data_IF_633844451845
#
_entry.id   IF_633844451845
#
_cell.length_a   1.000
_cell.length_b   1.000
_cell.length_c   1.000
_cell.angle_alpha   90.00
_cell.angle_beta   90.00
_cell.angle_gamma   90.00
#
_symmetry.space_group_name_H-M   'P 1'
#
loop_
_entity.id
_entity.type
_entity.pdbx_description
1 polymer ?
#
# COMPACT_ATOMS: atom_id res chain seq x y z
N UNK A 1 4.00 11.94 -10.73
CA UNK A 1 3.70 11.72 -9.23
C UNK A 1 3.39 10.12 -9.14
N UNK A 2 3.95 9.59 -8.58
CA UNK A 2 3.42 8.41 -7.56
C UNK A 2 3.03 8.07 -6.42
N UNK A 3 2.44 7.32 -6.04
CA UNK A 3 1.67 6.79 -4.43
C UNK A 3 1.36 5.44 -3.90
N UNK A 4 1.98 5.03 -2.83
CA UNK A 4 1.77 3.63 -2.46
C UNK A 4 0.94 3.61 -1.41
N UNK A 5 -0.27 2.95 -1.30
CA UNK A 5 -0.98 2.66 -0.47
C UNK A 5 -1.48 1.16 -0.07
N UNK A 6 -1.58 0.47 1.11
CA UNK A 6 -2.07 -0.95 1.01
C UNK A 6 -2.98 -1.39 0.32
N UNK A 7 -3.40 -2.64 0.19
CA UNK A 7 -3.97 -2.99 -0.62
C UNK A 7 -5.11 -4.18 0.33
N UNK A 8 -5.17 -3.59 1.87
CA UNK A 8 -6.24 -3.64 2.63
C UNK A 8 -7.22 -3.69 2.78
N UNK A 9 -8.05 -4.99 3.04
CA UNK A 9 -9.98 -5.01 2.31
C UNK A 9 -10.31 -3.59 3.57
N UNK A 10 -9.43 -3.25 4.81
CA UNK A 10 -10.54 -2.78 6.08
C UNK A 10 -10.42 -0.99 5.73
N UNK A 11 -9.78 -0.60 4.52
CA UNK A 11 -9.99 0.53 3.50
C UNK A 11 -11.14 0.56 3.05
N UNK A 12 -11.68 -0.44 2.22
CA UNK A 12 -13.15 -0.52 1.81
C UNK A 12 -14.38 0.44 2.64
N UNK A 13 -15.29 1.24 1.96
CA UNK A 13 -16.88 1.47 2.60
C UNK A 13 -17.38 0.65 3.31
N UNK A 14 -17.52 -0.72 3.02
CA UNK A 14 -18.27 -1.81 3.22
C UNK A 14 -17.24 -2.46 4.98
N UNK A 15 -16.40 -1.86 5.30
CA UNK A 15 -15.91 -1.75 6.95
C UNK A 15 -15.28 -0.29 7.55
N UNK A 16 -16.88 0.25 6.98
CA UNK A 16 -16.68 1.96 7.88
C UNK A 16 -17.97 1.26 8.99
N UNK A 17 -17.33 1.25 10.25
CA UNK A 17 -18.15 1.02 11.53
C UNK A 17 -18.03 2.14 12.56
N UNK A 18 -18.77 2.54 13.22
CA UNK A 18 -18.46 3.60 14.31
C UNK A 18 -17.74 4.21 14.84
N UNK A 19 -16.81 2.48 15.24
CA UNK A 19 -15.29 2.77 15.25
C UNK A 19 -14.44 2.29 13.87
N UNK A 20 -13.60 3.07 13.35
CA UNK A 20 -12.98 3.06 12.57
C UNK A 20 -10.95 2.55 13.29
N UNK A 21 -10.70 0.96 12.70
CA UNK A 21 -9.71 0.54 13.59
C UNK A 21 -8.79 0.97 12.45
N UNK A 22 -8.75 1.56 11.68
CA UNK A 22 -7.58 2.15 10.35
C UNK A 22 -7.60 3.44 10.29
N UNK A 23 -8.62 4.14 11.31
CA UNK A 23 -8.58 5.74 10.88
C UNK A 23 -7.10 6.74 10.35
N UNK A 24 -6.21 6.25 11.31
CA UNK A 24 -5.07 6.86 10.63
C UNK A 24 -4.44 6.59 9.49
N UNK A 25 -4.05 5.34 8.96
CA UNK A 25 -4.03 4.66 7.74
C UNK A 25 -5.01 4.93 6.46
N UNK A 26 -5.90 5.46 7.13
CA UNK A 26 -7.63 5.68 5.68
C UNK A 26 -6.85 7.20 5.69
N UNK A 27 -6.72 8.23 6.83
CA UNK A 27 -6.56 9.52 6.58
C UNK A 27 -5.33 9.66 5.67
N UNK A 28 -4.33 9.06 5.93
CA UNK A 28 -3.17 8.67 5.10
C UNK A 28 -3.13 8.63 3.56
N UNK A 29 -3.96 7.56 3.12
CA UNK A 29 -4.54 6.67 2.01
C UNK A 29 -5.17 8.11 1.18
N UNK A 30 -6.30 8.87 1.85
CA UNK A 30 -6.75 9.79 1.25
C UNK A 30 -5.90 11.01 0.76
N UNK A 31 -4.91 10.97 1.66
CA UNK A 31 -3.81 12.25 1.66
C UNK A 31 -3.06 11.95 0.32
N UNK A 32 -2.70 10.60 0.22
CA UNK A 32 -1.98 10.32 -0.78
C UNK A 32 -2.43 10.36 -2.20
N UNK A 33 -3.89 9.98 -2.21
CA UNK A 33 -4.51 9.45 -3.69
C UNK A 33 -4.73 10.63 -4.05
N UNK A 34 -5.48 11.71 -2.90
CA UNK A 34 -5.86 13.65 -3.46
C UNK A 34 -4.54 13.99 -3.77
N UNK A 35 -3.07 13.71 -3.46
CA UNK A 35 -2.43 14.68 -3.73
C UNK A 35 -1.98 14.11 -5.55
N UNK A 36 -2.27 12.37 -5.69
CA UNK A 36 -2.13 12.42 -7.41
C UNK A 36 -3.40 12.85 -8.39
N UNK A 37 -4.12 14.38 -8.02
CA UNK A 37 -4.96 14.96 -8.76
C UNK A 37 -5.97 14.19 -9.49
N UNK A 38 -6.96 15.02 -10.23
CA UNK A 38 -8.37 14.17 -10.99
C UNK A 38 -7.94 12.80 -12.00
N UNK A 39 -7.07 12.53 -12.48
CA UNK A 39 -7.01 11.31 -13.07
C UNK A 39 -5.71 10.17 -12.86
N UNK A 40 -6.25 8.99 -11.99
CA UNK A 40 -5.24 8.24 -11.15
C UNK A 40 -5.26 7.10 -12.40
N UNK A 41 -3.99 6.86 -12.74
CA UNK A 41 -4.23 5.30 -13.25
C UNK A 41 -3.44 4.43 -12.08
N UNK A 42 -4.09 3.15 -12.36
CA UNK A 42 -3.97 2.04 -11.08
C UNK A 42 -3.13 0.88 -11.47
N UNK A 43 -1.94 0.66 -10.78
CA UNK A 43 -1.12 -0.55 -10.42
C UNK A 43 -1.50 -1.43 -9.49
N UNK A 44 -2.40 -2.54 -9.80
CA UNK A 44 -2.36 -3.30 -8.21
C UNK A 44 -2.38 -4.81 -8.79
N UNK A 45 -1.92 -5.78 -8.30
CA UNK A 45 -1.18 -6.98 -8.84
C UNK A 45 -2.88 -8.14 -8.24
N UNK A 46 -3.77 -7.52 -8.24
CA UNK A 46 -5.04 -8.63 -7.31
C UNK A 46 -6.42 -7.83 -7.39
N UNK A 47 -7.94 -8.46 -7.46
CA UNK A 47 -8.84 -8.07 -7.31
C UNK A 47 -8.77 -7.12 -5.58
N UNK A 48 -8.85 -7.59 -4.77
CA UNK A 48 -8.98 -6.60 -3.57
C UNK A 48 -8.16 -5.63 -3.32
N UNK A 49 -6.90 -5.39 -4.02
CA UNK A 49 -6.13 -4.26 -4.39
C UNK A 49 -7.03 -2.74 -5.23
N UNK A 50 -7.58 -3.73 -6.10
CA UNK A 50 -7.60 -3.24 -7.35
C UNK A 50 -9.40 -2.22 -6.94
N UNK A 51 -9.77 -2.98 -5.97
CA UNK A 51 -10.99 -2.47 -5.07
C UNK A 51 -10.82 -1.23 -4.49
N UNK A 52 -9.39 -1.90 -3.68
CA UNK A 52 -9.33 -0.84 -2.59
C UNK A 52 -9.02 0.64 -3.48
N UNK A 53 -7.82 0.89 -4.17
CA UNK A 53 -7.39 1.72 -5.13
C UNK A 53 -8.66 2.76 -5.85
N UNK A 54 -9.47 1.47 -6.68
CA UNK A 54 -10.97 2.52 -6.68
C UNK A 54 -11.50 3.26 -6.05
N UNK A 55 -11.62 2.53 -4.52
CA UNK A 55 -12.62 3.02 -3.32
C UNK A 55 -11.54 4.83 -2.20
N UNK A 56 -10.53 4.53 -2.88
CA UNK A 56 -9.86 5.28 -2.31
C UNK A 56 -9.98 6.64 -3.63
N UNK A 57 -9.60 6.43 -4.67
CA UNK A 57 -9.54 7.32 -5.71
C UNK A 57 -11.09 7.34 -5.74
N UNK A 58 -12.11 7.29 -5.85
CA UNK A 58 -13.64 7.49 -5.73
C UNK A 58 -13.84 8.68 -4.25
N UNK A 59 -13.17 8.15 -3.48
CA UNK A 59 -13.47 9.32 -2.04
C UNK A 59 -13.27 10.38 -2.02
N UNK A 60 -11.73 10.63 -2.57
CA UNK A 60 -11.41 11.94 -3.16
C UNK A 60 -11.91 12.59 -4.24
N UNK A 61 -12.59 12.12 -4.95
CA UNK A 61 -13.19 12.79 -6.55
C UNK A 61 -12.13 12.44 -7.80
N UNK A 62 -11.39 11.37 -7.25
CA UNK A 62 -10.14 11.53 -8.85
C UNK A 62 -11.13 10.20 -9.68
N UNK A 63 -10.83 10.16 -11.10
CA UNK A 63 -11.50 9.23 -12.02
C UNK A 63 -9.98 8.41 -12.00
N UNK A 64 -10.49 7.27 -11.88
CA UNK A 64 -9.79 5.96 -12.58
C UNK A 64 -9.69 5.99 -14.01
N UNK A 65 -7.99 5.94 -14.80
CA UNK A 65 -8.24 6.04 -15.80
C UNK A 65 -7.07 4.31 -16.34
N UNK A 66 -7.10 4.72 -17.84
CA UNK A 66 -6.16 3.50 -18.41
C UNK A 66 -4.82 4.72 -19.00
N UNK A 67 -5.02 5.89 -19.67
CA UNK A 67 -4.45 6.51 -20.02
C UNK A 67 -4.41 7.87 -19.63
N UNK A 68 -3.34 8.87 -19.60
CA UNK A 68 -3.47 10.53 -19.62
C UNK A 68 -3.76 10.88 -18.23
N UNK A 69 -3.33 9.73 -16.92
CA UNK A 69 -3.51 10.13 -15.46
C UNK A 69 -2.73 11.50 -15.60
N UNK A 70 -2.74 11.90 -14.09
CA UNK A 70 -2.15 12.93 -13.56
C UNK A 70 -1.28 12.54 -12.04
N UNK A 71 -1.34 11.24 -11.86
CA UNK A 71 -0.70 9.96 -11.26
C UNK A 71 -0.65 8.66 -10.97
N UNK A 72 -0.07 8.16 -10.55
CA UNK A 72 -0.16 6.92 -10.46
C UNK A 72 -0.20 6.21 -9.22
N UNK A 73 -1.69 5.20 -8.89
CA UNK A 73 -1.76 4.64 -7.39
C UNK A 73 -1.20 3.78 -7.48
N UNK A 74 -0.24 3.12 -7.11
CA UNK A 74 0.82 1.80 -6.91
C UNK A 74 -0.07 1.19 -5.51
N UNK A 75 -0.35 -0.16 -5.70
CA UNK A 75 -0.99 -0.82 -4.40
C UNK A 75 0.18 -2.24 -4.07
N UNK A 76 0.32 -2.05 -2.96
CA UNK A 76 1.06 -2.96 -2.39
C UNK A 76 1.40 -3.01 -0.32
N UNK A 77 2.01 -3.89 0.05
CA UNK A 77 1.97 -3.90 1.11
C UNK A 77 3.26 -4.92 1.92
N UNK A 78 3.93 -4.90 2.78
CA UNK A 78 5.11 -5.35 3.50
C UNK A 78 4.79 -6.58 3.51
N UNK A 79 5.51 -7.82 4.66
CA UNK A 79 4.51 -8.50 5.33
C UNK A 79 3.00 -9.03 6.22
N UNK A 80 2.38 -10.19 6.31
CA UNK A 80 1.39 -10.16 7.47
C UNK A 80 1.25 -11.31 8.54
N UNK A 81 2.88 -11.16 9.00
CA UNK A 81 3.21 -12.25 10.03
C UNK A 81 4.34 -11.77 10.77
N UNK A 82 4.10 -10.17 11.11
CA UNK A 82 4.77 -9.44 12.30
C UNK A 82 4.65 -10.18 13.77
N UNK A 83 3.16 -10.53 13.98
CA UNK A 83 3.11 -10.71 15.54
C UNK A 83 2.36 -12.60 15.26
N UNK A 84 2.21 -12.84 16.62
CA UNK A 84 1.41 -14.02 16.20
C UNK A 84 -0.11 -13.94 16.12
N UNK A 85 -0.36 -13.10 16.31
CA UNK A 85 -1.92 -12.40 16.05
C UNK A 85 -2.34 -12.24 14.47
N UNK A 86 -1.08 -11.80 13.98
CA UNK A 86 -1.26 -11.55 12.15
C UNK A 86 -1.92 -12.76 11.44
N UNK A 87 -2.48 -12.92 10.13
CA UNK A 87 -3.45 -13.47 9.76
C UNK A 87 -2.62 -14.51 9.52
N UNK A 88 -1.57 -14.17 9.14
CA UNK A 88 -0.62 -15.41 8.59
C UNK A 88 0.53 -16.14 9.41
N UNK A 89 0.02 -16.19 10.87
CA UNK A 89 0.64 -16.17 12.18
C UNK A 89 2.23 -15.75 12.01
N UNK A 90 2.88 -15.90 13.02
CA UNK A 90 4.07 -14.91 13.29
C UNK A 90 5.08 -15.73 12.59
N UNK A 91 6.03 -14.81 11.76
CA UNK A 91 7.39 -15.85 11.72
C UNK A 91 8.74 -14.74 11.25
N UNK A 92 9.52 -15.20 12.18
CA UNK A 92 10.81 -14.25 12.65
C UNK A 92 11.35 -13.68 11.30
N UNK A 93 11.22 -14.39 10.42
CA UNK A 93 11.62 -13.42 8.99
C UNK A 93 10.96 -12.06 8.85
N UNK A 94 9.90 -12.02 9.22
CA UNK A 94 9.23 -10.89 8.31
C UNK A 94 9.88 -9.61 8.78
N UNK A 95 10.34 -9.34 9.72
CA UNK A 95 11.04 -8.05 10.15
C UNK A 95 12.29 -7.66 9.00
N UNK A 96 12.78 -8.83 9.12
CA UNK A 96 14.64 -8.36 7.86
C UNK A 96 13.71 -8.27 6.24
N UNK A 97 12.95 -8.83 6.29
CA UNK A 97 12.08 -8.80 4.79
C UNK A 97 11.62 -7.16 4.88
N UNK A 98 10.77 -6.68 5.97
CA UNK A 98 9.85 -5.27 5.73
C UNK A 98 10.81 -4.56 6.01
N UNK A 99 12.36 -4.48 6.49
CA UNK A 99 13.44 -3.83 6.23
C UNK A 99 14.28 -3.56 5.16
N UNK A 100 14.75 -4.66 4.61
CA UNK A 100 15.12 -4.77 3.18
C UNK A 100 13.93 -4.21 1.97
N UNK A 101 12.75 -4.07 2.19
CA UNK A 101 11.50 -3.43 1.16
C UNK A 101 12.19 -1.70 1.48
N UNK A 102 11.68 -1.31 3.03
CA UNK A 102 12.25 0.10 3.40
C UNK A 102 13.35 0.79 2.11
N UNK A 103 14.64 -0.23 2.07
CA UNK A 103 15.66 0.59 1.44
C UNK A 103 15.72 0.01 0.31
N UNK A 104 14.93 -1.12 -0.52
CA UNK A 104 14.87 -0.92 -1.76
C UNK A 104 13.93 -1.96 -2.05
N UNK A 105 13.05 -1.36 -3.46
CA UNK A 105 11.81 -2.47 -4.26
C UNK A 105 12.42 -3.52 -5.25
N UNK A 106 13.63 -3.27 -5.05
CA UNK A 106 14.50 -3.90 -6.58
C UNK A 106 15.26 -5.19 -6.21
N UNK A 107 14.97 -6.44 -6.42
CA UNK A 107 15.60 -7.48 -6.38
C UNK A 107 14.85 -8.51 -5.03
N UNK A 108 13.54 -8.27 -4.89
CA UNK A 108 12.74 -8.45 -4.08
C UNK A 108 12.82 -10.06 -4.16
N UNK A 109 12.79 -10.90 -3.33
CA UNK A 109 12.27 -12.51 -3.14
C UNK A 109 10.97 -12.70 -3.44
N UNK A 110 10.51 -13.22 -4.52
CA UNK A 110 9.03 -13.31 -4.57
C UNK A 110 8.78 -14.69 -4.01
N UNK A 111 9.52 -15.52 -3.78
CA UNK A 111 9.46 -16.62 -2.90
C UNK A 111 8.97 -16.21 -1.04
N UNK A 112 9.87 -15.53 -0.56
CA UNK A 112 10.14 -15.16 0.22
C UNK A 112 8.39 -14.51 1.09
N UNK A 113 8.60 -13.50 -0.12
CA UNK A 113 6.91 -12.63 -0.56
C UNK A 113 5.73 -13.35 -0.34
N UNK A 114 5.91 -14.25 -1.22
CA UNK A 114 4.55 -15.27 -1.03
C UNK A 114 4.80 -15.96 0.40
N UNK A 115 5.87 -16.65 1.05
CA UNK A 115 5.88 -17.17 2.38
C UNK A 115 5.44 -16.30 3.26
N UNK A 116 5.44 -15.19 2.99
CA UNK A 116 5.29 -13.91 4.18
C UNK A 116 3.77 -13.59 3.81
N UNK A 117 3.04 -13.82 2.72
CA UNK A 117 1.87 -13.05 2.42
C UNK A 117 2.11 -11.51 2.42
N UNK A 118 3.25 -11.10 1.91
CA UNK A 118 3.11 -9.79 1.34
C UNK A 118 3.19 -9.57 -0.31
N UNK A 119 2.58 -8.20 0.01
CA UNK A 119 1.78 -8.15 -1.90
C UNK A 119 2.72 -6.66 -2.16
N UNK A 120 4.14 -7.45 -3.13
CA UNK A 120 4.92 -6.87 -3.12
C UNK A 120 5.12 -6.91 -4.70
N UNK A 121 4.13 -7.58 -5.54
CA UNK A 121 4.25 -7.43 -7.00
C UNK A 121 3.90 -6.30 -8.19
N UNK A 122 3.43 -5.38 -7.79
CA UNK A 122 3.94 -3.85 -7.96
C UNK A 122 4.60 -3.01 -7.76
N UNK A 123 5.24 -3.11 -6.69
CA UNK A 123 6.37 -2.64 -6.13
C UNK A 123 7.79 -2.27 -6.75
N UNK A 124 8.05 -3.47 -7.74
CA UNK A 124 9.36 -3.22 -8.37
C UNK A 124 9.67 -2.19 -9.37
N UNK A 125 10.61 -1.47 -9.09
CA UNK A 125 10.90 -0.02 -10.06
C UNK A 125 10.39 0.84 -9.45
N UNK A 126 9.93 1.00 -8.25
CA UNK A 126 9.39 2.10 -7.46
C UNK A 126 10.85 2.52 -6.71
N UNK A 127 11.25 4.26 -6.45
CA UNK A 127 12.05 4.57 -5.83
C UNK A 127 11.48 3.86 -4.79
N UNK A 128 13.03 4.00 -3.68
CA UNK A 128 13.57 3.68 -2.26
C UNK A 128 12.37 5.10 -1.47
N UNK A 129 12.15 4.19 -0.13
CA UNK A 129 11.11 5.13 0.45
C UNK A 129 11.87 6.49 1.73
N UNK A 130 13.12 5.64 0.97
CA UNK A 130 13.80 7.24 1.89
C UNK A 130 13.70 8.18 1.24
N UNK A 131 13.28 7.81 -0.07
CA UNK A 131 12.90 9.48 -0.91
C UNK A 131 11.67 9.70 -1.15
N UNK A 132 11.07 9.02 -0.60
CA UNK A 132 9.53 9.40 -0.55
C UNK A 132 9.13 10.29 0.88
N UNK A 133 7.87 10.55 0.77
CA UNK A 133 7.33 11.69 1.62
C UNK A 133 6.05 10.36 2.31
N UNK A 134 6.98 9.59 3.06
CA UNK A 134 6.21 8.56 4.59
C UNK A 134 4.99 9.51 5.42
N UNK A 135 3.77 9.18 5.26
CA UNK A 135 3.12 9.61 6.08
C UNK A 135 2.27 8.45 6.60
N UNK A 136 2.72 6.98 6.44
CA UNK A 136 2.04 5.84 7.01
C UNK A 136 3.47 5.05 7.54
N UNK A 137 3.67 4.35 8.67
CA UNK A 137 4.87 2.89 8.15
C UNK A 137 4.32 2.41 9.74
N UNK A 138 3.52 1.29 10.20
CA UNK A 138 3.29 0.73 10.78
C UNK A 138 2.70 -0.94 10.80
N UNK A 139 2.28 -1.71 11.34
CA UNK A 139 2.11 -2.81 11.88
C UNK A 139 0.97 -3.09 12.80
N UNK A 140 -0.09 -2.60 12.81
CA UNK A 140 -1.18 -2.42 13.85
C UNK A 140 -1.91 -4.17 13.80
N UNK A 141 -1.95 -4.71 12.67
CA UNK A 141 -2.75 -6.19 12.91
C UNK A 141 -1.38 -7.20 12.58
N UNK A 142 -0.30 -6.97 12.81
CA UNK A 142 1.11 -7.82 11.96
C UNK A 142 1.60 -8.18 10.70
N UNK A 143 0.90 -6.83 9.89
CA UNK A 143 0.60 -6.86 8.33
C UNK A 143 1.49 -5.27 8.42
N UNK A 144 2.72 -5.40 8.10
CA UNK A 144 3.36 -3.98 7.23
C UNK A 144 2.63 -3.07 6.01
N UNK A 145 1.96 -1.96 6.55
CA UNK A 145 1.54 -0.99 5.82
C UNK A 145 2.32 0.12 5.42
N UNK A 146 2.32 0.80 4.31
CA UNK A 146 3.14 2.02 3.78
C UNK A 146 2.17 2.91 3.40
N UNK A 147 2.26 4.30 3.92
CA UNK A 147 1.60 5.25 2.50
C UNK A 147 3.07 6.27 2.39
N UNK A 148 3.06 6.03 1.24
CA UNK A 148 4.20 7.33 0.55
C UNK A 148 3.86 7.57 -0.82
N UNK A 149 4.07 9.19 -0.93
CA UNK A 149 4.39 9.40 -2.51
C UNK A 149 5.72 10.11 -2.57
N UNK A 150 5.86 10.03 -4.01
CA UNK A 150 6.72 10.60 -4.49
C UNK A 150 6.81 11.61 -5.76
N UNK A 151 7.49 13.07 -5.37
CA UNK A 151 7.53 13.92 -6.47
C UNK A 151 7.91 13.66 -7.69
N UNK A 152 7.61 14.05 -9.07
CA UNK A 152 8.10 13.76 -10.10
C UNK A 152 9.10 12.08 -10.68
N UNK A 153 8.66 11.39 -9.63
CA UNK A 153 9.21 10.00 -10.51
C UNK A 153 8.82 9.64 -11.91
#
# INVERSE_FOLDING_TARGET
MIALVPGVPALLPSYASLEDPVAGLRAACLGAVAALGPRVRVVASGPTGARVAQALAAAVGSEVVAEEETGVLVVGNGSAKRTERAPGHFDERAEAFDASLRESFDGIDAALADDLWADTACLAGLPPLAEAEVTYDDAPFGVQYWVATWDGA
#
